data_IF_623664387614
#
_entry.id   IF_623664387614
#
_cell.length_a   1.000
_cell.length_b   1.000
_cell.length_c   1.000
_cell.angle_alpha   90.00
_cell.angle_beta   90.00
_cell.angle_gamma   90.00
#
_symmetry.space_group_name_H-M   'P 1'
#
loop_
_entity.id
_entity.type
_entity.pdbx_description
1 polymer ?
#
# COMPACT_ATOMS: atom_id res chain seq x y z
N UNK A 1 -10.64 11.90 4.01
CA UNK A 1 -10.68 10.85 5.44
C UNK A 1 -9.47 9.94 5.37
N UNK A 2 -9.02 10.58 6.77
CA UNK A 2 -7.54 9.64 6.90
C UNK A 2 -7.46 8.17 7.83
N UNK A 3 -7.09 7.09 7.11
CA UNK A 3 -6.91 5.74 7.94
C UNK A 3 -5.24 5.55 8.56
N UNK A 4 -5.69 5.26 9.97
CA UNK A 4 -4.27 4.47 10.61
C UNK A 4 -4.16 3.21 9.68
N UNK A 5 -2.82 2.77 8.93
CA UNK A 5 -2.55 1.16 8.26
C UNK A 5 -1.52 0.45 8.68
N UNK A 6 -1.45 -0.69 8.76
CA UNK A 6 -0.17 -1.37 9.08
C UNK A 6 0.46 -2.17 7.46
N UNK A 7 1.81 -1.54 7.30
CA UNK A 7 2.67 -2.35 6.10
C UNK A 7 2.86 -3.93 6.64
N UNK A 8 2.37 -4.69 6.00
CA UNK A 8 2.67 -6.02 5.42
C UNK A 8 4.03 -6.43 5.28
N UNK A 9 4.38 -7.28 5.39
CA UNK A 9 5.69 -7.69 4.58
C UNK A 9 5.46 -8.68 3.00
N UNK A 10 5.63 -8.63 2.02
CA UNK A 10 5.36 -9.01 1.30
C UNK A 10 5.40 -10.22 0.77
N UNK A 11 6.06 -11.07 1.50
CA UNK A 11 5.69 -12.84 1.84
C UNK A 11 4.71 -13.15 2.28
N UNK A 12 4.39 -12.46 3.57
CA UNK A 12 2.93 -12.24 3.86
C UNK A 12 1.76 -12.53 3.39
N UNK A 13 1.95 -11.05 2.28
CA UNK A 13 0.96 -10.51 1.49
C UNK A 13 0.27 -11.66 0.03
N UNK A 14 1.64 -11.82 -0.17
CA UNK A 14 1.87 -12.93 -1.23
C UNK A 14 0.70 -14.12 -0.84
N UNK A 15 1.03 -14.83 0.04
CA UNK A 15 -0.67 -15.42 0.98
C UNK A 15 -1.60 -15.47 0.69
N UNK A 16 -1.85 -13.58 1.13
CA UNK A 16 -3.34 -13.52 0.62
C UNK A 16 -3.82 -13.62 -0.82
N UNK A 17 -3.03 -13.77 -1.65
CA UNK A 17 -3.50 -13.54 -3.12
C UNK A 17 -3.23 -14.71 -3.66
N UNK A 18 -2.79 -15.63 -2.93
CA UNK A 18 -2.21 -16.54 -4.45
C UNK A 18 -3.47 -17.57 -4.82
N UNK A 19 -4.92 -17.83 -4.02
CA UNK A 19 -6.05 -17.83 -5.10
C UNK A 19 -6.26 -16.92 -6.14
N UNK A 20 -5.79 -15.83 -6.37
CA UNK A 20 -6.46 -14.97 -7.20
C UNK A 20 -5.75 -15.22 -9.23
N UNK A 21 -7.21 -15.59 -9.43
CA UNK A 21 -6.71 -16.08 -10.98
C UNK A 21 -6.37 -15.11 -11.91
N UNK A 22 -5.95 -13.94 -11.19
CA UNK A 22 -6.28 -12.51 -12.19
C UNK A 22 -4.80 -12.09 -11.80
N UNK A 23 -3.98 -12.51 -10.67
CA UNK A 23 -2.86 -12.34 -10.29
C UNK A 23 -1.68 -13.56 -10.38
N UNK A 24 -1.60 -14.31 -11.91
CA UNK A 24 -0.48 -14.95 -11.51
C UNK A 24 0.77 -15.19 -11.01
N UNK A 25 1.45 -14.13 -10.60
CA UNK A 25 2.75 -13.86 -10.12
C UNK A 25 2.75 -13.29 -8.76
N UNK A 26 1.25 -13.43 -8.30
CA UNK A 26 1.30 -13.00 -6.87
C UNK A 26 1.63 -11.05 -6.63
N UNK A 27 2.38 -11.05 -5.43
CA UNK A 27 2.70 -9.62 -5.26
C UNK A 27 3.97 -9.59 -5.32
N UNK A 28 4.21 -8.31 -6.63
CA UNK A 28 5.50 -7.96 -6.94
C UNK A 28 6.33 -7.55 -5.37
N UNK A 29 7.69 -7.22 -5.92
CA UNK A 29 8.61 -6.45 -5.18
C UNK A 29 8.46 -4.95 -5.25
N UNK A 30 8.30 -4.52 -6.55
CA UNK A 30 7.61 -3.32 -6.66
C UNK A 30 6.46 -2.83 -6.09
N UNK A 31 5.99 -3.58 -5.37
CA UNK A 31 4.38 -3.85 -4.43
C UNK A 31 4.94 -3.57 -3.38
N UNK A 32 3.56 -3.33 -2.10
CA UNK A 32 3.62 -3.25 -1.06
C UNK A 32 2.40 -3.61 -1.03
N UNK A 33 2.25 -4.33 0.24
CA UNK A 33 0.51 -4.61 0.82
C UNK A 33 0.49 -3.36 2.89
N UNK A 34 -0.89 -2.82 2.43
CA UNK A 34 -0.95 -2.43 4.44
C UNK A 34 -2.54 -2.64 3.94
N UNK A 35 -2.91 -2.76 5.60
CA UNK A 35 -4.16 -3.24 5.98
C UNK A 35 -3.92 -2.47 7.51
N UNK A 36 -5.46 -2.66 7.87
CA UNK A 36 -5.89 -1.97 9.21
C UNK A 36 -5.26 -3.06 10.00
N UNK A 37 -4.80 -2.41 11.59
CA UNK A 37 -4.35 -3.25 12.87
C UNK A 37 -5.76 -4.47 13.26
N UNK A 38 -4.92 -5.54 13.45
CA UNK A 38 -6.14 -6.33 13.97
C UNK A 38 -7.02 -6.57 15.10
N UNK A 39 -6.73 -5.06 15.86
CA UNK A 39 -7.74 -4.66 16.74
C UNK A 39 -8.69 -3.60 16.73
N UNK A 40 -8.28 -3.16 15.47
CA UNK A 40 -9.60 -2.10 15.27
C UNK A 40 -10.51 -2.45 14.21
N UNK A 41 -11.36 -1.67 13.66
CA UNK A 41 -12.88 -1.63 13.09
C UNK A 41 -11.98 -2.04 11.41
N UNK A 42 -12.21 -2.71 11.00
CA UNK A 42 -11.53 -2.60 9.53
C UNK A 42 -11.98 -1.96 8.63
N UNK A 43 -10.84 -0.83 7.92
CA UNK A 43 -10.81 0.33 7.21
C UNK A 43 -9.74 0.02 6.50
N UNK A 44 -10.41 0.11 5.09
CA UNK A 44 -9.15 0.39 3.80
C UNK A 44 -9.23 1.05 3.61
N UNK A 45 -8.75 1.04 2.03
CA UNK A 45 -8.36 1.98 0.40
C UNK A 45 -9.53 1.15 -0.40
N UNK A 46 -11.04 2.27 -0.66
CA UNK A 46 -11.88 1.99 -1.16
C UNK A 46 -11.93 2.70 -2.85
N UNK A 47 -12.65 1.87 -3.36
CA UNK A 47 -13.05 2.80 -4.79
C UNK A 47 -13.09 4.09 -4.88
N UNK A 48 -12.00 4.87 -5.44
CA UNK A 48 -11.92 6.49 -5.24
C UNK A 48 -10.65 6.85 -4.74
N UNK A 49 -10.13 6.07 -3.78
CA UNK A 49 -8.77 5.94 -3.12
C UNK A 49 -7.92 5.56 -4.21
N UNK A 50 -8.10 5.66 -5.58
CA UNK A 50 -6.97 4.81 -6.07
C UNK A 50 -6.14 6.20 -6.79
N UNK A 51 -4.73 5.91 -6.78
CA UNK A 51 -3.75 7.14 -6.75
C UNK A 51 -3.54 7.42 -5.87
N UNK A 52 -3.93 7.26 -4.76
CA UNK A 52 -4.47 8.11 -3.25
C UNK A 52 -2.75 8.23 -2.87
N UNK A 53 -1.97 8.79 -1.62
CA UNK A 53 -0.99 8.70 -1.06
C UNK A 53 -0.73 7.30 0.17
N UNK A 54 0.27 6.44 0.41
CA UNK A 54 -0.18 6.04 1.38
C UNK A 54 1.13 6.67 2.18
N UNK A 55 1.42 6.86 3.37
CA UNK A 55 2.17 7.93 4.10
C UNK A 55 2.64 7.43 5.48
N UNK A 56 3.93 7.40 6.03
CA UNK A 56 4.41 7.18 6.73
C UNK A 56 5.23 8.83 7.50
N UNK A 57 4.85 9.04 9.23
CA UNK A 57 5.42 10.16 9.82
C UNK A 57 6.47 9.92 9.75
N UNK A 58 7.47 10.96 9.52
CA UNK A 58 8.81 11.30 9.92
C UNK A 58 9.01 11.37 11.34
N UNK A 59 9.76 10.77 12.13
CA UNK A 59 9.83 10.58 13.46
C UNK A 59 10.79 11.88 13.95
N UNK A 60 10.00 13.14 14.95
CA UNK A 60 10.40 13.65 15.32
C UNK A 60 9.82 15.17 14.55
N UNK A 61 8.79 15.03 13.92
CA UNK A 61 8.40 15.70 12.66
C UNK A 61 6.75 16.08 12.37
N UNK A 62 5.99 16.73 13.14
CA UNK A 62 4.78 17.10 12.87
C UNK A 62 3.80 17.24 11.68
N UNK A 63 4.57 17.28 10.52
CA UNK A 63 3.92 17.95 9.78
C UNK A 63 4.67 17.48 8.67
N UNK A 64 6.05 16.51 8.59
CA UNK A 64 6.29 16.19 7.66
C UNK A 64 6.19 14.29 7.46
N UNK A 65 5.83 13.93 6.35
CA UNK A 65 5.39 12.41 6.02
C UNK A 65 6.13 11.91 4.43
N UNK A 66 6.79 10.88 4.52
CA UNK A 66 7.07 9.70 3.04
C UNK A 66 6.42 9.41 3.10
N UNK A 67 6.23 9.37 1.22
CA UNK A 67 5.13 8.69 0.50
C UNK A 67 5.78 7.44 0.03
N UNK A 68 5.31 6.73 1.02
CA UNK A 68 5.89 5.01 0.92
C UNK A 68 5.40 4.38 -0.51
N UNK A 69 4.19 4.70 -0.53
CA UNK A 69 3.00 4.20 -1.68
C UNK A 69 2.20 5.09 -2.45
N UNK A 70 1.61 4.06 -3.31
CA UNK A 70 0.24 4.87 -3.86
C UNK A 70 -0.49 3.49 -4.32
N UNK A 71 -1.67 4.10 -3.86
CA UNK A 71 -2.81 3.47 -4.02
C UNK A 71 -3.24 2.73 -5.01
N UNK A 72 -3.17 1.09 -5.62
CA UNK A 72 -3.60 0.30 -6.45
C UNK A 72 -4.58 -0.48 -6.78
N UNK A 73 -4.71 -1.62 -5.82
CA UNK A 73 -5.87 -1.98 -5.92
C UNK A 73 -6.09 -3.34 -4.72
N UNK A 74 -7.01 -4.01 -4.55
CA UNK A 74 -7.44 -4.54 -3.03
C UNK A 74 -8.67 -5.38 -3.62
N UNK A 75 -8.92 -6.34 -2.71
CA UNK A 75 -10.15 -7.45 -2.35
C UNK A 75 -11.41 -6.64 -1.46
N UNK A 76 -11.76 -5.70 -2.06
CA UNK A 76 -12.74 -5.15 -1.22
C UNK A 76 -12.50 -4.02 -0.17
N UNK A 77 -13.38 -2.87 0.14
CA UNK A 77 -13.26 -2.41 0.81
C UNK A 77 -13.06 -2.74 2.86
N UNK A 78 -12.12 -3.19 3.15
CA UNK A 78 -11.82 -3.50 4.70
C UNK A 78 -12.93 -4.75 4.67
N UNK A 79 -12.54 -5.62 3.77
CA UNK A 79 -13.04 -7.01 3.51
C UNK A 79 -11.79 -8.13 4.66
N UNK A 80 -12.20 -8.80 5.71
CA UNK A 80 -11.49 -9.33 6.27
C UNK A 80 -11.22 -9.83 6.20
N UNK A 81 -9.52 -10.42 6.43
CA UNK A 81 -8.22 -10.95 6.35
C UNK A 81 -7.57 -10.79 4.49
N UNK A 82 -8.05 -9.22 4.31
CA UNK A 82 -7.23 -8.96 3.52
C UNK A 82 -6.30 -7.67 3.73
N UNK A 83 -5.77 -7.28 2.17
CA UNK A 83 -4.75 -5.87 2.25
C UNK A 83 -4.81 -5.41 1.10
N UNK A 84 -5.21 -3.97 1.35
CA UNK A 84 -4.79 -3.31 0.05
C UNK A 84 -3.13 -3.30 -0.43
N UNK A 85 -2.92 -3.09 -1.92
CA UNK A 85 -1.66 -3.15 -2.62
C UNK A 85 -1.32 -1.80 -3.07
N UNK A 86 -0.10 -1.50 -2.77
CA UNK A 86 -0.02 -0.17 -3.30
C UNK A 86 1.36 -0.27 -4.13
N UNK A 87 1.66 0.47 -5.22
CA UNK A 87 2.69 0.42 -5.60
C UNK A 87 3.84 0.76 -5.22
N UNK A 88 5.30 0.36 -4.48
CA UNK A 88 6.35 1.01 -3.98
C UNK A 88 6.87 2.19 -4.10
N UNK A 89 6.41 3.11 -3.50
CA UNK A 89 7.50 4.49 -4.54
C UNK A 89 8.89 4.28 -4.65
N UNK A 90 9.44 3.57 -3.35
CA UNK A 90 11.12 3.34 -3.09
C UNK A 90 11.35 2.52 -4.68
N UNK A 91 10.67 1.65 -5.37
CA UNK A 91 11.02 1.07 -6.55
C UNK A 91 11.22 1.59 -7.77
N UNK A 92 10.53 3.01 -7.76
CA UNK A 92 10.82 3.85 -8.76
C UNK A 92 11.26 5.64 -8.88
N UNK A 93 12.06 5.42 -7.84
CA UNK A 93 12.91 6.51 -7.87
C UNK A 93 13.86 6.86 -8.76
N UNK A 94 14.12 6.31 -9.09
CA UNK A 94 15.39 6.66 -10.09
C UNK A 94 14.04 6.65 -11.33
N UNK A 95 13.09 6.28 -12.10
CA UNK A 95 11.97 7.09 -13.09
C UNK A 95 11.44 8.20 -12.67
N UNK A 96 11.35 8.30 -11.47
CA UNK A 96 10.90 9.59 -10.81
C UNK A 96 11.80 10.91 -11.01
N UNK A 97 12.93 10.79 -10.04
CA UNK A 97 14.14 11.51 -10.42
C UNK A 97 15.02 11.94 -12.06
N UNK A 98 14.43 10.88 -13.21
CA UNK A 98 14.74 10.88 -14.25
C UNK A 98 13.69 12.00 -14.79
N UNK A 99 12.85 12.35 -13.84
CA UNK A 99 11.84 12.74 -14.74
C UNK A 99 12.02 14.41 -13.89
N UNK A 100 11.52 14.20 -12.84
CA UNK A 100 11.22 16.25 -12.09
C UNK A 100 12.60 16.40 -11.55
N UNK A 101 13.92 15.87 -11.76
CA UNK A 101 15.16 16.50 -11.58
C UNK A 101 15.97 16.13 -12.65
N UNK A 102 15.57 17.33 -13.99
CA UNK A 102 16.44 17.04 -14.68
C UNK A 102 18.31 17.96 -14.87
#
# INVERSE_FOLDING_TARGET
>A
MKVGLEVLPNDLCRGLYVEERKLPQAIADSQLCARSPVDEQQRDTCRGDSGGPLQVALAGHRCLYYLIGITSFGKGCGAPGTAGVYTRVAAYLEWIEGIVWP
#
